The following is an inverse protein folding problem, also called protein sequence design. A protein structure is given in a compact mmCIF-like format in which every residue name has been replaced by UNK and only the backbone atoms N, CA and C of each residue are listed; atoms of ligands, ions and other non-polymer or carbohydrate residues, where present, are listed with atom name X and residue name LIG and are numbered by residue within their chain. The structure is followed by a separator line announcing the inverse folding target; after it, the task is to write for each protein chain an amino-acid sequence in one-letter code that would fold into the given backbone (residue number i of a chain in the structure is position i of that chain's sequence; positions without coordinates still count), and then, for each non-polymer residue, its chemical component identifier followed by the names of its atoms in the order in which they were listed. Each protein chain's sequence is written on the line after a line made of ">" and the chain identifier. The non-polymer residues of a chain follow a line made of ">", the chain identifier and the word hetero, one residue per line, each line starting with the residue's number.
data_IF_430478305513
#
_entry.id   IF_430478305513
#
_cell.length_a   1.000
_cell.length_b   1.000
_cell.length_c   1.000
_cell.angle_alpha   90.00
_cell.angle_beta   90.00
_cell.angle_gamma   90.00
#
_symmetry.space_group_name_H-M   'P 1'
#
loop_
_entity.id
_entity.type
_entity.pdbx_description
1 polymer ?
#
# COMPACT_ATOMS: atom_id res chain seq x y z
N UNK A 1 -26.70 43.13 44.42
CA UNK A 1 -26.44 41.49 43.11
C UNK A 1 -27.01 42.14 42.08
N UNK A 2 -28.06 42.19 41.51
CA UNK A 2 -28.93 42.35 40.54
C UNK A 2 -28.28 43.63 40.13
N UNK A 3 -28.30 44.37 40.30
CA UNK A 3 -27.51 45.69 39.74
C UNK A 3 -25.73 45.58 39.10
N UNK A 4 -25.30 44.95 39.99
CA UNK A 4 -23.91 44.53 39.46
C UNK A 4 -24.00 43.67 38.42
N UNK A 5 -24.69 42.33 38.25
CA UNK A 5 -24.87 42.08 37.11
C UNK A 5 -25.14 42.45 35.90
N UNK A 6 -26.16 43.58 36.23
CA UNK A 6 -26.74 44.08 34.63
C UNK A 6 -25.28 44.79 34.37
N UNK A 7 -24.86 45.85 35.21
CA UNK A 7 -23.25 46.65 34.53
C UNK A 7 -22.46 45.60 34.19
N UNK A 8 -21.94 44.17 34.62
CA UNK A 8 -20.84 43.65 34.06
C UNK A 8 -21.56 42.42 33.09
N UNK A 9 -22.92 42.37 32.77
CA UNK A 9 -23.38 41.60 32.08
C UNK A 9 -22.94 41.27 30.61
N UNK A 10 -22.49 42.26 29.75
CA UNK A 10 -22.02 42.58 28.68
C UNK A 10 -20.82 42.01 28.42
N UNK A 11 -20.04 42.00 29.59
CA UNK A 11 -18.70 40.87 29.90
C UNK A 11 -18.63 39.73 30.12
N UNK A 12 -19.65 39.23 31.27
CA UNK A 12 -20.01 37.66 31.36
C UNK A 12 -20.46 37.27 30.26
N UNK A 13 -21.27 37.85 29.29
CA UNK A 13 -21.85 37.12 28.27
C UNK A 13 -20.69 36.54 26.99
N UNK A 14 -19.72 38.03 26.98
CA UNK A 14 -18.64 37.97 26.14
C UNK A 14 -17.75 36.70 27.15
N UNK A 15 -17.20 36.61 27.66
CA UNK A 15 -16.73 35.23 28.71
C UNK A 15 -17.53 34.17 28.72
N UNK A 16 -18.73 34.04 28.81
CA UNK A 16 -19.25 32.87 28.06
C UNK A 16 -19.55 32.44 26.90
N UNK A 17 -19.48 33.55 26.02
CA UNK A 17 -19.39 33.39 24.35
C UNK A 17 -18.24 32.94 24.12
N UNK A 18 -16.77 33.24 24.89
CA UNK A 18 -15.52 32.70 24.25
C UNK A 18 -15.35 31.44 25.00
N UNK A 19 -15.97 30.96 26.20
CA UNK A 19 -15.88 29.78 26.68
C UNK A 19 -16.43 28.61 25.65
N UNK A 20 -17.43 28.99 25.51
CA UNK A 20 -18.43 28.30 24.53
C UNK A 20 -17.75 27.73 23.14
N UNK A 21 -16.95 29.18 22.28
CA UNK A 21 -16.10 29.13 21.27
C UNK A 21 -15.26 28.09 21.41
N UNK A 22 -14.62 28.14 22.85
CA UNK A 22 -13.14 27.45 22.85
C UNK A 22 -13.75 25.73 23.18
N UNK A 23 -14.84 25.47 23.48
CA UNK A 23 -15.14 24.47 23.72
C UNK A 23 -16.07 23.98 22.32
N UNK A 24 -16.51 24.45 21.66
CA UNK A 24 -16.49 24.27 19.80
C UNK A 24 -14.75 23.68 19.27
N UNK A 25 -14.13 24.83 19.33
CA UNK A 25 -12.94 24.59 19.04
C UNK A 25 -11.80 23.24 19.43
N UNK A 26 -12.00 22.64 19.93
CA UNK A 26 -11.67 21.53 21.24
C UNK A 26 -12.34 20.24 20.71
N UNK A 27 -13.93 20.54 20.23
CA UNK A 27 -14.53 19.24 19.64
C UNK A 27 -14.24 19.48 18.44
N UNK A 28 -13.97 20.30 17.65
CA UNK A 28 -13.74 20.28 16.39
C UNK A 28 -12.27 19.84 16.28
N UNK A 29 -11.42 19.76 16.79
CA UNK A 29 -9.92 18.98 17.13
C UNK A 29 -10.13 18.08 17.32
N UNK A 30 -10.76 17.49 18.07
CA UNK A 30 -10.87 15.96 18.44
C UNK A 30 -11.36 15.41 17.27
N UNK A 31 -12.62 15.95 16.74
CA UNK A 31 -13.18 15.21 15.49
C UNK A 31 -12.55 15.40 14.26
N UNK A 32 -11.80 15.86 13.51
CA UNK A 32 -10.88 16.32 12.85
C UNK A 32 -9.87 15.63 12.98
N UNK A 33 -9.46 15.20 13.73
CA UNK A 33 -8.14 14.34 14.35
C UNK A 33 -8.62 12.88 14.59
N UNK A 34 -9.54 12.72 14.87
CA UNK A 34 -10.21 11.35 14.54
C UNK A 34 -10.89 11.06 13.49
N UNK A 35 -11.19 11.81 12.49
CA UNK A 35 -11.43 11.76 10.58
C UNK A 35 -10.36 11.29 9.98
N UNK A 36 -9.07 12.25 10.28
CA UNK A 36 -7.69 11.54 9.60
C UNK A 36 -7.17 10.47 9.77
N UNK A 37 -7.39 10.33 11.27
CA UNK A 37 -6.82 9.02 11.73
C UNK A 37 -7.48 7.65 11.04
N UNK A 38 -9.04 7.36 10.52
CA UNK A 38 -9.52 6.67 10.39
C UNK A 38 -9.56 6.49 8.46
N UNK A 39 -8.84 8.05 8.16
CA UNK A 39 -9.32 8.02 6.89
C UNK A 39 -7.88 7.51 6.53
N UNK A 40 -6.69 6.93 6.82
CA UNK A 40 -5.26 6.58 6.82
C UNK A 40 -5.56 4.76 5.77
N UNK A 41 -5.19 4.86 4.60
CA UNK A 41 -5.42 3.89 3.98
C UNK A 41 -3.72 3.14 4.01
N UNK A 42 -3.68 1.78 4.41
CA UNK A 42 -2.58 1.55 4.77
C UNK A 42 -2.08 0.42 4.32
N UNK A 43 -1.52 -0.26 3.25
CA UNK A 43 -1.87 -1.39 2.62
C UNK A 43 -0.16 -2.18 2.95
N UNK A 44 -0.28 -3.26 3.78
CA UNK A 44 1.05 -4.02 4.40
C UNK A 44 1.50 -4.98 3.25
N UNK A 45 2.57 -5.24 3.05
CA UNK A 45 3.26 -5.90 1.97
C UNK A 45 4.06 -7.14 2.75
N UNK A 46 3.81 -8.03 2.84
CA UNK A 46 4.50 -8.91 3.99
C UNK A 46 5.43 -10.32 3.21
N UNK A 47 6.08 -11.10 3.63
CA UNK A 47 6.75 -12.04 2.97
C UNK A 47 6.11 -12.96 4.07
N UNK A 48 5.43 -14.43 4.13
CA UNK A 48 5.03 -15.39 4.88
C UNK A 48 5.93 -16.66 4.17
N UNK A 49 6.00 -17.60 5.43
CA UNK A 49 6.84 -18.91 4.93
C UNK A 49 7.91 -18.31 5.34
N UNK A 50 8.92 -19.18 4.41
CA UNK A 50 10.73 -18.89 4.50
C UNK A 50 10.56 -17.37 3.94
N UNK A 51 11.72 -16.92 4.35
CA UNK A 51 12.26 -15.87 3.85
C UNK A 51 13.39 -16.35 2.48
N UNK A 52 13.46 -17.19 1.89
CA UNK A 52 13.61 -17.41 0.30
C UNK A 52 12.83 -17.12 -0.96
N UNK A 53 13.09 -17.37 -1.76
CA UNK A 53 12.56 -17.51 -3.13
C UNK A 53 11.56 -18.19 -3.27
N UNK A 54 11.06 -19.12 -1.97
CA UNK A 54 9.78 -19.82 -2.41
C UNK A 54 8.84 -19.22 -1.07
N UNK A 55 9.51 -18.29 -0.44
CA UNK A 55 8.28 -17.44 0.06
C UNK A 55 7.65 -17.02 -0.49
N UNK A 56 5.90 -16.69 0.44
CA UNK A 56 4.37 -16.02 -0.90
C UNK A 56 4.51 -14.90 -0.15
N UNK A 57 4.70 -13.68 -0.85
CA UNK A 57 4.04 -11.89 -0.61
C UNK A 57 2.33 -12.38 -0.62
N UNK A 58 2.75 -11.97 0.46
CA UNK A 58 0.89 -11.46 0.69
C UNK A 58 0.96 -9.84 1.03
N UNK A 59 -0.09 -9.66 0.70
CA UNK A 59 -0.77 -7.96 0.67
C UNK A 59 -2.07 -8.18 1.45
N UNK A 60 -2.27 -7.48 2.30
CA UNK A 60 -2.71 -7.25 3.62
C UNK A 60 -3.50 -5.61 3.21
N UNK A 61 -4.69 -5.30 3.72
CA UNK A 61 -5.65 -3.72 3.83
C UNK A 61 -5.56 -3.44 5.47
N UNK A 62 -4.57 -2.85 6.06
CA UNK A 62 -4.72 -2.09 7.19
C UNK A 62 -5.82 -1.01 7.01
N UNK A 63 -6.42 -0.76 6.15
CA UNK A 63 -7.01 0.85 6.30
C UNK A 63 -8.26 0.39 6.53
N UNK A 64 -9.30 0.96 7.44
CA UNK A 64 -10.42 1.13 7.54
C UNK A 64 -11.57 0.78 6.13
N UNK A 65 -10.72 1.38 4.94
CA UNK A 65 -11.75 1.60 3.74
C UNK A 65 -11.23 0.34 3.17
N UNK A 66 -12.55 -0.39 2.54
CA UNK A 66 -12.44 -1.06 1.51
C UNK A 66 -11.56 -0.48 0.09
N UNK A 67 -10.54 -1.76 -0.40
CA UNK A 67 -9.59 -0.91 -1.61
C UNK A 67 -10.15 -2.06 -2.61
N UNK A 68 -9.68 -1.66 -4.09
CA UNK A 68 -9.41 -2.46 -4.77
C UNK A 68 -8.50 -2.65 -5.45
N UNK A 69 -7.64 -3.49 -5.58
CA UNK A 69 -6.17 -3.84 -5.94
C UNK A 69 -6.30 -3.82 -8.29
N UNK A 70 -5.37 -2.45 -8.46
CA UNK A 70 -5.79 -2.08 -9.56
C UNK A 70 -4.43 -2.84 -10.06
N UNK A 71 -3.36 -2.61 -9.34
CA UNK A 71 -2.16 -3.89 -9.97
C UNK A 71 -1.51 -3.77 -9.28
N UNK A 72 -0.27 -4.80 -9.62
CA UNK A 72 0.73 -5.00 -8.45
C UNK A 72 1.77 -5.03 -9.20
N UNK A 73 3.08 -4.01 -9.14
CA UNK A 73 3.82 -3.65 -9.66
C UNK A 73 4.93 -4.53 -8.92
N UNK A 74 6.03 -5.00 -9.95
CA UNK A 74 7.47 -5.48 -9.13
C UNK A 74 8.51 -4.91 -9.96
N UNK A 75 9.21 -4.42 -9.31
CA UNK A 75 10.57 -4.24 -10.33
C UNK A 75 11.96 -4.89 -9.54
N UNK A 76 12.51 -5.41 -10.38
CA UNK A 76 13.63 -6.12 -10.21
C UNK A 76 14.68 -5.34 -10.48
N UNK A 77 15.87 -5.56 -9.74
CA UNK A 77 17.26 -4.08 -10.31
C UNK A 77 18.42 -5.55 -10.50
N UNK A 78 19.15 -5.62 -11.25
CA UNK A 78 20.76 -6.74 -11.37
C UNK A 78 21.34 -5.52 -11.88
N UNK A 79 22.00 -5.13 -10.67
CA UNK A 79 23.51 -4.14 -10.97
C UNK A 79 22.75 -2.47 -11.14
N UNK A 80 22.86 -2.11 -12.17
CA UNK A 80 22.11 -0.88 -12.47
C UNK A 80 21.36 -0.62 -13.59
N UNK A 81 20.82 -2.10 -14.07
CA UNK A 81 20.17 -2.55 -14.94
C UNK A 81 18.29 -2.71 -14.11
N UNK A 82 17.47 -2.07 -14.28
CA UNK A 82 16.34 -2.22 -13.36
C UNK A 82 14.84 -2.55 -14.51
N UNK A 83 14.48 -3.07 -14.30
CA UNK A 83 12.77 -4.06 -15.11
C UNK A 83 11.97 -3.85 -14.28
N UNK A 84 10.30 -2.95 -14.71
CA UNK A 84 9.35 -3.22 -13.91
C UNK A 84 8.58 -3.65 -14.93
N UNK A 85 7.23 -4.96 -14.70
CA UNK A 85 6.86 -5.45 -14.86
C UNK A 85 5.33 -5.18 -13.96
N UNK A 86 4.23 -5.74 -14.55
CA UNK A 86 2.49 -5.76 -13.70
C UNK A 86 3.11 -7.64 -13.18
N UNK A 87 2.50 -8.26 -12.29
CA UNK A 87 2.31 -8.87 -11.66
C UNK A 87 0.58 -9.67 -11.22
N UNK A 88 -0.31 -8.56 -11.18
CA UNK A 88 -1.52 -8.65 -11.35
C UNK A 88 -2.51 -9.83 -12.30
N UNK A 89 -1.63 -10.31 -13.42
CA UNK A 89 -2.40 -10.82 -14.37
C UNK A 89 -1.56 -12.76 -13.97
N UNK A 90 -2.45 -13.46 -13.58
CA UNK A 90 -1.62 -14.52 -12.97
C UNK A 90 -1.49 -15.58 -14.33
N UNK A 91 -0.47 -15.02 -15.70
CA UNK A 91 -0.40 -15.90 -16.51
C UNK A 91 -0.08 -16.96 -16.69
N UNK A 92 0.51 -18.03 -15.41
CA UNK A 92 0.58 -19.07 -15.39
C UNK A 92 -0.25 -20.20 -14.78
N UNK A 93 -1.55 -19.89 -14.67
CA UNK A 93 -2.65 -20.29 -14.45
C UNK A 93 -3.10 -20.96 -16.00
N UNK A 94 -2.92 -22.34 -16.07
CA UNK A 94 -3.33 -23.54 -17.08
C UNK A 94 -4.84 -22.93 -17.55
N UNK A 95 -5.45 -22.36 -18.51
CA UNK A 95 -6.20 -22.47 -19.42
C UNK A 95 -7.78 -23.55 -18.69
N UNK A 96 -7.57 -24.55 -18.34
CA UNK A 96 -7.88 -25.84 -17.38
C UNK A 96 -8.09 -25.42 -15.80
N UNK A 97 -6.90 -24.87 -15.46
CA UNK A 97 -7.44 -24.30 -14.30
C UNK A 97 -7.97 -23.21 -13.45
N UNK A 98 -8.67 -22.81 -14.65
CA UNK A 98 -9.04 -21.04 -14.61
C UNK A 98 -10.86 -21.45 -14.01
N UNK A 99 -11.18 -21.98 -12.83
CA UNK A 99 -12.05 -22.08 -11.85
C UNK A 99 -12.41 -20.66 -11.11
N UNK A 100 -12.07 -19.99 -11.08
CA UNK A 100 -12.58 -18.62 -10.47
C UNK A 100 -11.91 -17.49 -10.69
N UNK A 101 -12.27 -16.20 -10.93
CA UNK A 101 -11.46 -14.93 -11.38
C UNK A 101 -10.81 -14.68 -10.29
N UNK A 102 -10.14 -15.50 -8.88
CA UNK A 102 -9.12 -14.81 -7.78
C UNK A 102 -8.16 -16.08 -8.29
N UNK A 103 -8.35 -16.82 -9.34
CA UNK A 103 -7.13 -17.55 -9.68
C UNK A 103 -6.75 -16.75 -10.72
N UNK A 104 -7.32 -15.92 -11.40
CA UNK A 104 -6.73 -15.64 -13.00
C UNK A 104 -5.92 -14.16 -12.65
N UNK A 105 -6.27 -13.82 -11.66
CA UNK A 105 -6.04 -12.07 -11.70
C UNK A 105 -5.77 -11.81 -9.66
N UNK A 106 -5.19 -10.91 -9.76
CA UNK A 106 -5.00 -10.38 -8.22
C UNK A 106 -5.67 -9.34 -8.47
N UNK A 107 -6.62 -8.55 -9.18
CA UNK A 107 -7.30 -7.01 -9.43
C UNK A 107 -8.91 -7.91 -8.56
N UNK A 108 -8.77 -7.26 -7.24
CA UNK A 108 -9.84 -7.57 -6.49
C UNK A 108 -10.09 -6.38 -5.28
N UNK A 109 -11.58 -6.47 -4.54
CA UNK A 109 -11.57 -6.26 -3.80
C UNK A 109 -11.02 -6.66 -2.36
N UNK A 110 -10.51 -5.71 -1.44
CA UNK A 110 -10.22 -6.40 -0.44
C UNK A 110 -10.50 -5.01 0.88
N UNK A 111 -11.36 -6.02 1.67
CA UNK A 111 -11.70 -5.37 2.85
C UNK A 111 -10.72 -5.19 3.81
N UNK A 112 -11.46 -4.04 4.85
CA UNK A 112 -10.38 -3.44 6.33
C UNK A 112 -10.18 -5.35 6.74
N UNK A 113 -8.99 -5.55 7.02
CA UNK A 113 -8.32 -6.69 8.02
C UNK A 113 -7.72 -7.68 6.87
N UNK A 114 -8.40 -7.86 5.29
CA UNK A 114 -8.53 -9.05 4.58
C UNK A 114 -6.75 -8.96 4.00
N UNK A 115 -7.14 -10.17 3.37
CA UNK A 115 -5.52 -9.92 2.78
C UNK A 115 -5.41 -10.86 1.61
N UNK A 116 -4.49 -11.00 0.47
CA UNK A 116 -4.61 -11.50 -0.91
C UNK A 116 -3.27 -12.50 -0.94
N UNK A 117 -3.51 -13.35 -0.81
CA UNK A 117 -1.63 -14.28 -0.92
C UNK A 117 -1.64 -13.94 -2.89
N UNK A 118 -0.25 -13.34 -3.33
CA UNK A 118 0.46 -13.02 -4.14
C UNK A 118 0.84 -14.25 -5.00
N UNK A 119 1.38 -14.88 -4.05
CA UNK A 119 2.33 -16.49 -4.78
C UNK A 119 3.36 -16.46 -4.13
N UNK A 120 4.56 -17.58 -4.38
CA UNK A 120 6.04 -17.32 -4.22
C UNK A 120 6.38 -16.34 -5.08
N UNK A 121 7.90 -15.78 -4.60
CA UNK A 121 8.41 -14.69 -5.04
C UNK A 121 8.81 -15.48 -6.34
N UNK A 122 9.19 -16.47 -6.55
CA UNK A 122 10.07 -17.92 -7.98
C UNK A 122 8.63 -17.29 -8.75
N UNK A 123 7.89 -17.58 -8.89
CA UNK A 123 6.67 -17.48 -9.54
C UNK A 123 6.51 -16.13 -10.13
N UNK A 124 6.55 -15.30 -9.35
CA UNK A 124 6.39 -13.90 -9.79
C UNK A 124 7.41 -13.38 -10.32
N UNK A 125 8.74 -14.17 -10.29
CA UNK A 125 9.94 -13.45 -11.05
C UNK A 125 9.96 -14.40 -12.43
N UNK A 126 9.69 -15.49 -12.48
CA UNK A 126 9.27 -15.88 -14.03
C UNK A 126 8.20 -15.65 -14.45
N UNK A 127 6.79 -14.48 -14.15
CA UNK A 127 6.13 -14.04 -14.84
C UNK A 127 6.56 -12.86 -16.04
N UNK A 128 7.83 -11.91 -14.71
CA UNK A 128 8.25 -11.00 -15.32
C UNK A 128 9.10 -11.51 -16.93
N UNK A 129 10.11 -12.47 -16.45
CA UNK A 129 10.44 -13.44 -18.15
C UNK A 129 9.88 -13.61 -19.03
N UNK A 130 8.51 -14.01 -18.69
CA UNK A 130 7.66 -14.16 -19.93
C UNK A 130 6.69 -13.12 -20.41
N UNK A 131 7.49 -12.16 -19.69
CA UNK A 131 6.19 -10.38 -20.33
C UNK A 131 7.29 -10.08 -21.55
N UNK A 132 8.75 -10.96 -21.96
CA UNK A 132 10.01 -10.36 -23.15
C UNK A 132 10.79 -9.68 -22.72
N UNK A 133 10.90 -9.40 -21.28
CA UNK A 133 11.68 -8.48 -20.60
C UNK A 133 12.79 -9.29 -19.94
N UNK A 134 13.99 -9.29 -21.12
CA UNK A 134 14.90 -10.55 -20.93
C UNK A 134 16.10 -9.37 -20.34
N UNK A 135 16.19 -9.50 -19.15
CA UNK A 135 16.85 -9.34 -18.39
C UNK A 135 17.54 -9.41 -17.03
N UNK A 136 18.84 -10.38 -16.79
CA UNK A 136 19.62 -11.04 -15.70
C UNK A 136 19.08 -12.25 -15.51
N UNK A 137 19.83 -13.22 -15.72
CA UNK A 137 20.18 -14.31 -14.80
C UNK A 137 19.40 -14.52 -13.47
N UNK A 138 18.50 -15.17 -12.88
CA UNK A 138 18.40 -15.19 -11.43
C UNK A 138 18.99 -15.05 -10.51
N UNK A 139 20.46 -15.02 -11.29
CA UNK A 139 21.77 -15.08 -10.11
C UNK A 139 22.30 -13.21 -9.55
N UNK A 140 21.86 -12.53 -11.01
CA UNK A 140 22.33 -11.15 -10.66
C UNK A 140 21.31 -10.41 -9.65
N UNK A 141 20.38 -10.80 -9.57
CA UNK A 141 18.67 -10.04 -8.80
C UNK A 141 19.78 -9.49 -7.84
N UNK A 142 19.61 -8.50 -7.29
CA UNK A 142 20.24 -7.85 -6.05
C UNK A 142 19.23 -7.32 -5.14
N UNK A 143 18.14 -6.83 -5.47
CA UNK A 143 16.99 -5.70 -5.30
C UNK A 143 15.78 -6.13 -5.91
N UNK A 144 14.83 -6.23 -5.24
CA UNK A 144 13.17 -6.68 -5.67
C UNK A 144 12.07 -5.65 -4.68
N UNK A 145 11.81 -5.07 -5.61
CA UNK A 145 10.82 -3.87 -5.04
C UNK A 145 9.08 -4.01 -5.55
N UNK A 146 8.30 -4.65 -4.36
CA UNK A 146 6.80 -4.65 -4.88
C UNK A 146 6.21 -3.35 -4.71
N UNK A 147 5.09 -3.12 -5.25
CA UNK A 147 3.96 -1.85 -5.37
C UNK A 147 3.32 -1.87 -5.65
N UNK A 148 2.21 -2.08 -4.84
CA UNK A 148 0.68 -2.19 -5.03
C UNK A 148 0.00 -1.28 -5.37
N UNK A 149 -0.73 -1.00 -6.45
CA UNK A 149 -1.45 0.03 -6.20
C UNK A 149 -3.05 -0.30 -6.47
N UNK A 150 -3.84 0.25 -5.71
CA UNK A 150 -4.98 -0.10 -5.11
C UNK A 150 -5.87 1.62 -5.42
N UNK A 151 -7.21 1.97 -5.33
CA UNK A 151 -8.05 2.70 -5.58
C UNK A 151 -9.34 2.48 -4.66
N UNK A 152 -9.32 3.67 -3.39
CA UNK A 152 -10.29 3.33 -2.54
C UNK A 152 -11.82 4.77 -3.30
N UNK A 153 -12.73 4.17 -2.90
CA UNK A 153 -14.20 4.97 -3.19
C UNK A 153 -14.49 6.10 -2.40
N UNK A 154 -13.33 5.93 -1.23
CA UNK A 154 -13.84 7.71 -0.67
C UNK A 154 -12.50 8.35 -0.96
N UNK A 155 -11.71 8.18 -1.56
CA UNK A 155 -10.65 9.00 -2.19
C UNK A 155 -10.81 9.70 -3.51
N UNK A 156 -11.29 8.78 -4.69
CA UNK A 156 -10.90 8.71 -5.97
C UNK A 156 -9.67 8.63 -6.59
N UNK A 157 -8.27 8.43 -5.82
CA UNK A 157 -7.72 8.83 -5.91
C UNK A 157 -6.69 7.67 -5.58
N UNK A 158 -5.58 7.25 -6.27
CA UNK A 158 -4.92 6.28 -6.47
C UNK A 158 -4.07 6.05 -5.32
N UNK A 159 -3.96 4.91 -4.07
CA UNK A 159 -3.50 4.79 -3.03
C UNK A 159 -2.35 3.74 -3.27
N UNK A 160 -1.19 3.69 -2.98
CA UNK A 160 -0.42 3.02 -3.39
C UNK A 160 0.62 2.41 -1.63
N UNK A 161 1.52 1.19 -1.88
CA UNK A 161 2.23 1.26 -0.90
C UNK A 161 3.46 0.76 -1.86
N UNK A 162 4.51 0.79 -1.28
CA UNK A 162 6.08 0.22 -1.61
C UNK A 162 6.44 -0.83 -0.70
N UNK A 163 7.12 -1.87 -0.99
CA UNK A 163 7.75 -2.60 -0.06
C UNK A 163 9.55 -2.97 -0.74
N UNK A 164 10.89 -2.92 -0.72
CA UNK A 164 12.05 -3.17 -1.11
C UNK A 164 12.65 -4.48 0.23
N UNK A 165 12.60 -5.55 -0.67
CA UNK A 165 13.91 -6.18 -0.47
C UNK A 165 15.05 -6.49 -0.81
N UNK A 166 15.93 -6.69 -0.23
CA UNK A 166 17.08 -6.72 -0.80
C UNK A 166 17.95 -8.64 -0.64
N UNK A 167 18.21 -8.86 -1.84
CA UNK A 167 18.64 -10.59 -1.27
C UNK A 167 20.35 -10.18 -1.20
N UNK A 168 20.09 -11.26 -0.47
CA UNK A 168 21.01 -11.95 0.54
C UNK A 168 21.67 -13.12 0.16
N UNK A 169 23.24 -13.23 -0.11
CA UNK A 169 23.56 -14.91 -0.08
C UNK A 169 23.92 -15.29 1.06
N UNK A 170 23.17 -16.45 1.90
CA UNK A 170 23.56 -16.96 2.83
C UNK A 170 25.19 -17.58 2.87
N UNK A 171 25.92 -18.01 3.87
CA UNK A 171 26.94 -18.63 4.30
C UNK A 171 26.94 -20.29 3.85
N UNK A 172 25.39 -20.47 3.14
CA UNK A 172 25.35 -21.66 2.84
C UNK A 172 24.66 -21.78 1.46
N UNK A 173 25.21 -20.84 0.69
CA UNK A 173 24.82 -20.36 -0.41
C UNK A 173 23.08 -20.19 -1.32
N UNK A 174 22.63 -20.23 -0.15
CA UNK A 174 21.02 -20.52 -0.44
C UNK A 174 20.54 -18.36 -0.14
N UNK A 175 20.01 -17.88 -1.47
CA UNK A 175 19.37 -16.45 -1.39
C UNK A 175 18.51 -16.43 -0.63
N UNK A 176 18.63 -15.47 0.62
CA UNK A 176 17.62 -14.72 1.18
C UNK A 176 17.07 -13.58 1.02
N UNK A 177 15.86 -13.48 1.27
CA UNK A 177 15.24 -11.82 0.80
C UNK A 177 15.11 -11.15 2.47
N UNK A 178 15.73 -10.44 2.40
CA UNK A 178 15.85 -9.20 3.42
C UNK A 178 14.80 -8.16 3.33
N UNK A 179 13.64 -7.81 3.99
CA UNK A 179 13.26 -6.73 4.04
C UNK A 179 14.28 -5.21 4.48
N UNK A 180 14.54 -4.36 3.94
CA UNK A 180 14.79 -3.17 4.06
C UNK A 180 14.38 -2.46 4.85
N UNK A 181 12.85 -2.46 5.39
CA UNK A 181 11.86 -1.80 6.31
C UNK A 181 11.37 -2.66 6.79
N UNK A 182 10.36 -2.53 8.09
CA UNK A 182 9.82 -3.05 8.81
C UNK A 182 8.63 -3.41 7.98
N UNK A 183 7.90 -1.67 7.27
CA UNK A 183 6.84 -1.06 6.96
C UNK A 183 6.88 -0.89 5.38
N UNK A 184 5.91 -1.29 5.03
CA UNK A 184 5.72 -1.09 3.55
C UNK A 184 5.62 0.46 3.74
N UNK A 185 6.24 1.37 2.58
CA UNK A 185 6.14 2.81 2.59
C UNK A 185 4.88 3.17 1.94
N UNK A 186 4.31 3.74 2.53
CA UNK A 186 3.04 4.21 1.75
C UNK A 186 3.01 5.49 0.93
N UNK A 187 2.63 5.41 -0.39
CA UNK A 187 2.44 6.69 -1.12
C UNK A 187 1.23 7.60 -1.22
N UNK A 188 1.69 8.31 -0.37
CA UNK A 188 0.24 9.78 0.18
C UNK A 188 0.33 10.67 -0.60
N UNK A 189 1.64 10.96 -1.09
CA UNK A 189 2.18 12.37 -1.27
C UNK A 189 1.50 12.45 -3.06
N UNK A 190 0.80 13.73 -3.68
CA UNK A 190 0.54 13.85 -5.15
C UNK A 190 2.07 13.55 -6.30
N UNK A 191 2.92 13.74 -5.44
CA UNK A 191 4.08 13.45 -6.90
C UNK A 191 3.77 12.11 -7.12
N UNK A 192 4.08 10.92 -5.70
CA UNK A 192 4.03 9.87 -5.70
C UNK A 192 3.32 9.43 -6.47
N UNK A 193 1.83 9.19 -6.20
CA UNK A 193 0.68 8.98 -6.85
C UNK A 193 0.69 9.37 -7.97
N UNK A 194 1.14 10.02 -8.61
CA UNK A 194 1.31 10.59 -10.28
C UNK A 194 2.05 9.96 -11.12
N UNK A 195 3.15 9.31 -10.61
CA UNK A 195 4.10 8.69 -10.92
C UNK A 195 3.91 7.19 -11.04
N UNK A 196 3.15 6.81 -10.01
CA UNK A 196 2.09 5.13 -10.22
C UNK A 196 1.03 5.40 -11.38
N UNK A 197 0.59 6.53 -11.29
CA UNK A 197 -0.81 6.92 -12.57
C UNK A 197 0.27 6.31 -13.68
N UNK A 198 1.15 7.21 -13.71
CA UNK A 198 1.90 7.05 -15.29
C UNK A 198 2.37 5.84 -15.65
N UNK A 199 3.05 5.18 -14.52
CA UNK A 199 3.80 3.60 -14.56
C UNK A 199 2.36 2.61 -15.10
N UNK A 200 1.27 2.94 -14.59
CA UNK A 200 -0.11 2.22 -14.70
C UNK A 200 -0.75 2.21 -16.23
N UNK A 201 -0.62 3.52 -16.55
CA UNK A 201 -0.89 4.05 -18.41
C UNK A 201 0.18 3.88 -19.08
N UNK A 202 1.64 3.27 -18.79
CA UNK A 202 2.37 3.07 -19.93
C UNK A 202 2.46 1.42 -19.98
N UNK A 203 1.08 0.83 -18.81
CA UNK A 203 1.25 -0.63 -18.92
C UNK A 203 -0.46 -1.08 -19.86
N UNK A 204 -1.08 -0.47 -20.01
CA UNK A 204 -1.89 -0.71 -20.86
C UNK A 204 -2.26 -0.38 -22.67
#
# INVERSE_FOLDING_TARGET
>A
MLAWLNEHGALLQAAVGIVTALVWVIYLHIFVSGQKRQRRNEILITVAGQRDLTGHILVCNLGFEPVYILDILMKRCAGDDHTVFSVADRSEVRAEDQTSVDKVTLQMPLNSGDFVDVGPIETLLSRGDATGTDLSTREDLTRLELTVAAVSAATTSIVAARRVFELETSERGARILRPLSLYAEQIRDRRGRRAIERQLQAMI
#
